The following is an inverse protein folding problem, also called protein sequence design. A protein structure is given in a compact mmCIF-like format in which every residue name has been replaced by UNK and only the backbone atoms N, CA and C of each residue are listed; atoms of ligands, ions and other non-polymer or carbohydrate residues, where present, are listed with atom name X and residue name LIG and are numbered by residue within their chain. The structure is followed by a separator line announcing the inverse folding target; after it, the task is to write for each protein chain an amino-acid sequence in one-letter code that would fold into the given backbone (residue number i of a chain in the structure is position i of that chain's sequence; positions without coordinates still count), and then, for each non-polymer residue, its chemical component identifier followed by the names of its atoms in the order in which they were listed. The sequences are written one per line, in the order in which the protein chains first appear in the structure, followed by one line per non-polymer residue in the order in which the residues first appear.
data_IF_352660753426
#
_entry.id   IF_352660753426
#
_cell.length_a   1.000
_cell.length_b   1.000
_cell.length_c   1.000
_cell.angle_alpha   90.00
_cell.angle_beta   90.00
_cell.angle_gamma   90.00
#
_symmetry.space_group_name_H-M   'P 1'
#
loop_
_entity.id
_entity.type
_entity.pdbx_description
1 polymer ?
#
# COMPACT_ATOMS: atom_id res chain seq x y z
N UNK A 1 -2.05 40.04 -19.01
CA UNK A 1 -1.65 38.96 -19.29
C UNK A 1 -0.32 39.17 -19.15
N UNK A 2 -0.25 38.63 -18.22
CA UNK A 2 1.19 37.84 -17.09
C UNK A 2 1.23 36.31 -17.34
N UNK A 3 2.23 35.90 -17.83
CA UNK A 3 2.92 34.74 -17.59
C UNK A 3 2.77 33.85 -16.62
N UNK A 4 2.32 32.67 -16.18
CA UNK A 4 3.25 31.78 -15.10
C UNK A 4 3.44 30.89 -15.92
N UNK A 5 4.42 30.39 -16.04
CA UNK A 5 5.00 29.47 -16.50
C UNK A 5 4.59 28.42 -15.57
N UNK A 6 3.90 27.38 -16.31
CA UNK A 6 3.48 26.58 -15.58
C UNK A 6 5.13 25.79 -15.62
N UNK A 7 4.88 25.21 -14.30
CA UNK A 7 6.23 23.82 -13.85
C UNK A 7 6.40 23.05 -14.95
N UNK A 8 7.01 22.83 -15.55
CA UNK A 8 7.10 22.12 -16.10
C UNK A 8 7.64 20.35 -15.52
N UNK A 9 6.81 19.79 -15.69
CA UNK A 9 6.21 18.33 -14.78
C UNK A 9 8.19 17.86 -14.14
N UNK A 10 7.86 17.61 -12.85
CA UNK A 10 8.94 16.68 -11.90
C UNK A 10 9.25 15.61 -12.41
N UNK A 11 10.30 15.48 -13.23
CA UNK A 11 10.52 13.74 -13.52
C UNK A 11 11.29 12.59 -12.23
N UNK A 12 10.51 11.79 -12.07
CA UNK A 12 10.31 11.05 -10.79
C UNK A 12 11.46 10.02 -11.46
N UNK A 13 12.36 9.47 -10.32
CA UNK A 13 12.81 8.29 -10.85
C UNK A 13 13.24 7.17 -9.94
N UNK A 14 12.48 5.97 -10.46
CA UNK A 14 12.49 4.69 -9.45
C UNK A 14 13.48 4.08 -10.33
N UNK A 15 14.18 3.37 -9.30
CA UNK A 15 14.57 2.12 -9.61
C UNK A 15 14.27 0.47 -9.25
N UNK A 16 14.31 -0.17 -10.09
CA UNK A 16 13.69 -1.70 -9.57
C UNK A 16 14.49 -2.28 -10.85
N UNK A 17 14.69 -3.63 -10.04
CA UNK A 17 15.42 -4.45 -10.28
C UNK A 17 16.39 -4.00 -11.06
N UNK A 18 17.27 -3.12 -10.65
CA UNK A 18 18.66 -2.36 -11.42
C UNK A 18 18.31 -1.40 -11.97
N UNK A 19 16.87 -1.69 -12.93
CA UNK A 19 16.49 -0.85 -13.40
C UNK A 19 16.31 0.59 -13.88
N UNK A 20 16.41 2.17 -14.65
CA UNK A 20 16.30 2.90 -13.62
C UNK A 20 14.65 3.50 -14.50
N UNK A 21 13.11 3.96 -13.89
CA UNK A 21 12.03 4.15 -14.42
C UNK A 21 12.23 5.40 -14.38
N UNK A 22 11.86 6.16 -15.51
CA UNK A 22 11.73 7.67 -15.66
C UNK A 22 10.16 8.03 -15.47
N UNK A 23 9.62 8.73 -14.40
CA UNK A 23 7.96 8.63 -14.27
C UNK A 23 8.01 10.40 -14.82
N UNK A 24 6.67 10.39 -15.19
CA UNK A 24 6.41 11.67 -15.64
C UNK A 24 4.79 11.73 -14.42
N UNK A 25 6.20 13.22 -13.58
CA UNK A 25 4.75 13.45 -12.69
C UNK A 25 2.98 13.68 -12.75
N UNK A 26 2.77 13.94 -14.30
CA UNK A 26 1.35 14.15 -14.56
C UNK A 26 0.59 12.63 -14.69
N UNK A 27 1.20 11.38 -15.07
CA UNK A 27 1.05 10.30 -15.03
C UNK A 27 0.28 9.63 -13.69
N UNK A 28 1.51 9.58 -13.11
CA UNK A 28 1.22 9.32 -11.41
C UNK A 28 0.44 9.97 -10.50
N UNK A 29 -0.09 11.42 -10.94
CA UNK A 29 -1.03 12.26 -10.08
C UNK A 29 -2.28 11.85 -10.91
N UNK A 30 -2.58 11.21 -12.01
CA UNK A 30 -3.56 10.12 -12.80
C UNK A 30 -4.14 9.27 -12.35
N UNK A 31 -3.13 8.33 -12.11
CA UNK A 31 -3.54 6.98 -11.56
C UNK A 31 -3.33 6.85 -10.23
N UNK A 32 -3.17 7.84 -9.43
CA UNK A 32 -3.30 7.85 -7.67
C UNK A 32 -4.45 8.58 -7.66
N UNK A 33 -4.95 9.47 -8.52
CA UNK A 33 -6.06 10.09 -8.41
C UNK A 33 -6.93 9.41 -8.45
N UNK A 34 -7.02 8.34 -9.69
CA UNK A 34 -8.15 7.39 -10.06
C UNK A 34 -7.91 6.27 -9.14
N UNK A 35 -6.83 6.02 -8.55
CA UNK A 35 -7.25 4.60 -7.69
C UNK A 35 -7.20 4.91 -5.82
N UNK A 36 -7.18 6.43 -5.89
CA UNK A 36 -7.29 6.87 -4.24
C UNK A 36 -8.67 7.27 -4.36
N UNK A 37 -9.58 7.99 -5.54
CA UNK A 37 -10.74 8.71 -5.75
C UNK A 37 -11.02 9.92 -4.89
N UNK A 38 -9.33 10.26 -5.03
CA UNK A 38 -8.88 11.77 -5.05
C UNK A 38 -9.33 12.57 -6.20
N UNK A 39 -9.51 13.59 -6.36
CA UNK A 39 -9.88 14.71 -7.23
C UNK A 39 -8.02 14.96 -7.95
N UNK A 40 -7.98 15.33 -9.23
CA UNK A 40 -6.73 15.99 -9.60
C UNK A 40 -5.98 16.58 -9.03
N UNK A 41 -7.16 17.86 -8.01
CA UNK A 41 -5.98 18.96 -7.43
C UNK A 41 -5.83 18.67 -6.07
N UNK A 42 -6.38 17.61 -5.23
CA UNK A 42 -5.70 16.58 -4.78
C UNK A 42 -4.89 15.80 -4.61
N UNK A 43 -5.05 15.02 -5.54
CA UNK A 43 -3.99 14.02 -5.62
C UNK A 43 -2.47 14.62 -5.93
N UNK A 44 -2.43 15.71 -6.68
CA UNK A 44 -1.40 16.82 -6.54
C UNK A 44 -0.88 17.32 -5.43
N UNK A 45 -1.49 17.91 -4.66
CA UNK A 45 -1.72 18.52 -3.66
C UNK A 45 -0.87 17.10 -2.81
N UNK A 46 -1.59 16.33 -2.43
CA UNK A 46 -0.94 15.02 -1.44
C UNK A 46 0.38 15.19 -2.29
N UNK A 47 0.84 14.66 -3.52
CA UNK A 47 2.26 14.39 -4.17
C UNK A 47 3.02 15.63 -3.81
N UNK A 48 2.80 17.14 -3.79
CA UNK A 48 3.57 18.35 -3.75
C UNK A 48 3.86 18.58 -2.03
N UNK A 49 3.12 17.89 -1.34
CA UNK A 49 3.46 17.91 -0.20
C UNK A 49 4.27 16.52 0.97
N UNK A 50 4.52 15.55 -0.07
CA UNK A 50 5.86 14.90 0.28
C UNK A 50 7.22 15.36 0.74
N UNK A 51 7.53 14.57 1.53
CA UNK A 51 8.96 15.45 1.96
C UNK A 51 10.06 13.77 2.10
N UNK A 52 11.29 13.97 2.18
CA UNK A 52 12.06 12.98 1.85
C UNK A 52 12.27 11.74 2.86
N UNK A 53 11.43 12.38 4.13
CA UNK A 53 11.14 11.46 5.02
C UNK A 53 9.82 10.53 4.57
N UNK A 54 9.19 10.53 3.70
CA UNK A 54 7.54 10.45 3.34
C UNK A 54 8.26 9.07 1.95
N UNK A 55 9.40 9.22 1.70
CA UNK A 55 10.38 8.17 0.83
C UNK A 55 11.04 6.80 1.48
N UNK A 56 10.46 5.50 1.22
CA UNK A 56 11.36 4.21 1.68
C UNK A 56 11.61 3.81 0.93
N UNK A 57 12.76 2.84 0.78
CA UNK A 57 13.45 1.49 -0.15
C UNK A 57 12.35 0.80 -0.38
N UNK A 58 12.12 -0.17 -1.55
CA UNK A 58 11.58 -1.67 -1.24
C UNK A 58 11.70 -2.60 -0.19
N UNK A 59 12.82 -2.21 -0.07
CA UNK A 59 13.16 -3.06 0.82
C UNK A 59 12.91 -3.28 2.71
N UNK A 60 12.55 -1.68 2.95
CA UNK A 60 11.91 -1.14 4.00
C UNK A 60 10.34 -1.34 3.99
N UNK A 61 10.19 -0.65 3.20
CA UNK A 61 8.78 -0.85 3.22
C UNK A 61 8.04 -2.55 3.28
N UNK A 62 8.32 -3.19 2.70
CA UNK A 62 8.26 -4.82 2.82
C UNK A 62 8.70 -5.53 3.96
N UNK A 63 10.17 -5.39 4.18
CA UNK A 63 10.13 -5.52 5.69
C UNK A 63 9.30 -5.12 6.98
N UNK A 64 8.95 -3.79 6.69
CA UNK A 64 7.54 -3.25 7.58
C UNK A 64 6.03 -4.42 7.47
N UNK A 65 5.61 -4.80 6.48
CA UNK A 65 4.75 -6.06 6.07
C UNK A 65 5.05 -6.93 6.58
N UNK A 66 6.28 -7.18 6.47
CA UNK A 66 6.54 -8.46 6.68
C UNK A 66 6.29 -8.83 8.47
N UNK A 67 7.10 -7.75 9.25
CA UNK A 67 6.93 -7.48 10.22
C UNK A 67 5.76 -7.45 11.03
N UNK A 68 4.26 -6.79 10.61
CA UNK A 68 3.17 -6.57 11.01
C UNK A 68 2.40 -7.98 10.53
N UNK A 69 2.91 -8.61 9.42
CA UNK A 69 2.28 -9.66 9.11
C UNK A 69 2.42 -10.77 10.24
N UNK A 70 3.70 -10.76 10.35
CA UNK A 70 4.55 -11.89 11.49
C UNK A 70 4.10 -11.53 13.38
N UNK A 71 3.63 -9.79 13.39
CA UNK A 71 2.88 -9.45 14.67
C UNK A 71 1.31 -10.30 14.76
N UNK A 72 1.11 -10.17 13.69
CA UNK A 72 -1.06 -10.48 13.10
C UNK A 72 -0.83 -12.34 13.52
N UNK A 73 0.50 -13.09 12.85
CA UNK A 73 -0.04 -14.25 12.84
C UNK A 73 -0.09 -15.13 14.05
N UNK A 74 1.12 -14.06 14.93
CA UNK A 74 1.07 -14.14 16.63
C UNK A 74 0.19 -14.43 17.51
N UNK A 75 -0.82 -12.67 17.34
CA UNK A 75 -1.92 -12.62 17.56
C UNK A 75 -3.13 -13.37 17.53
N UNK A 76 -3.16 -14.26 15.99
CA UNK A 76 -4.03 -15.36 15.99
C UNK A 76 -3.58 -16.87 16.19
N UNK A 77 -2.15 -16.96 16.19
CA UNK A 77 -2.11 -18.42 16.93
C UNK A 77 -2.58 -17.98 18.38
N UNK A 78 -2.50 -17.23 19.04
CA UNK A 78 -2.82 -17.16 20.57
C UNK A 78 -4.18 -17.39 20.95
N UNK A 79 -4.64 -16.90 19.87
CA UNK A 79 -6.36 -16.87 19.91
C UNK A 79 -7.42 -18.20 19.92
N UNK A 80 -8.15 -18.48 21.48
CA UNK A 80 -9.24 -19.64 21.78
C UNK A 80 -10.35 -18.98 21.32
N UNK A 81 -11.07 -19.52 20.27
CA UNK A 81 -12.31 -19.00 20.11
C UNK A 81 -13.58 -19.96 20.99
N UNK A 82 -13.22 -21.05 21.36
CA UNK A 82 -13.62 -21.59 22.66
C UNK A 82 -14.32 -21.03 24.13
N UNK A 83 -13.09 -20.55 24.53
CA UNK A 83 -12.95 -20.37 25.61
C UNK A 83 -12.73 -18.68 26.14
N UNK A 84 -12.45 -18.18 24.93
CA UNK A 84 -11.84 -16.63 25.48
C UNK A 84 -13.55 -15.21 24.45
N UNK A 85 -13.41 -14.96 25.39
CA UNK A 85 -14.51 -13.33 24.36
C UNK A 85 -13.55 -11.83 24.27
N UNK A 86 -13.93 -11.56 23.52
CA UNK A 86 -13.02 -10.91 22.76
C UNK A 86 -13.59 -9.17 22.19
N UNK A 87 -12.97 -8.32 22.95
CA UNK A 87 -13.87 -7.02 23.12
C UNK A 87 -14.16 -6.70 21.50
N UNK A 88 -13.29 -6.64 20.22
CA UNK A 88 -14.18 -6.40 19.08
C UNK A 88 -15.01 -7.36 18.53
N UNK A 89 -15.20 -8.44 19.00
CA UNK A 89 -16.59 -9.41 18.82
C UNK A 89 -18.04 -8.52 19.12
N UNK A 90 -18.76 -8.92 17.61
CA UNK A 90 -19.74 -8.28 17.87
C UNK A 90 -20.89 -9.10 17.11
N UNK A 91 -22.44 -8.30 16.97
CA UNK A 91 -23.48 -9.39 16.35
C UNK A 91 -23.29 -9.78 14.77
N UNK A 92 -22.29 -9.24 14.24
CA UNK A 92 -21.59 -9.51 13.09
C UNK A 92 -20.17 -9.63 12.80
N UNK A 93 -19.53 -9.81 13.99
CA UNK A 93 -18.18 -10.89 13.89
C UNK A 93 -17.94 -11.24 15.16
N UNK A 94 -17.98 -12.77 14.92
CA UNK A 94 -17.80 -13.72 15.88
C UNK A 94 -16.65 -14.12 15.96
N UNK A 95 -15.73 -14.32 17.01
CA UNK A 95 -14.14 -14.56 16.85
C UNK A 95 -13.77 -15.29 16.15
N UNK A 96 -13.83 -16.96 15.89
CA UNK A 96 -14.21 -17.59 14.09
C UNK A 96 -13.90 -15.95 13.57
N UNK A 97 -14.85 -15.36 12.76
CA UNK A 97 -15.12 -14.77 11.99
C UNK A 97 -13.83 -13.23 11.92
N UNK A 98 -13.59 -12.96 12.89
CA UNK A 98 -12.69 -11.84 13.41
C UNK A 98 -11.05 -12.73 13.27
N UNK A 99 -10.83 -13.31 13.87
CA UNK A 99 -9.68 -14.74 13.44
C UNK A 99 -9.57 -14.79 12.04
N UNK A 100 -10.24 -15.33 11.06
CA UNK A 100 -9.79 -15.06 9.73
C UNK A 100 -9.99 -14.07 8.86
N UNK A 101 -10.36 -12.96 9.32
CA UNK A 101 -10.26 -11.56 8.67
C UNK A 101 -8.38 -11.25 9.34
N UNK A 102 -7.95 -11.51 10.29
CA UNK A 102 -6.82 -11.25 11.06
C UNK A 102 -5.81 -12.52 9.81
N UNK A 103 -6.10 -13.60 9.92
CA UNK A 103 -5.38 -14.47 9.65
C UNK A 103 -5.16 -13.53 8.03
N UNK A 104 -6.15 -13.61 7.32
CA UNK A 104 -5.95 -12.85 5.91
C UNK A 104 -5.08 -11.92 6.21
N UNK A 105 -5.61 -10.70 6.87
CA UNK A 105 -4.78 -9.26 6.59
C UNK A 105 -2.78 -10.08 6.80
N UNK A 106 -2.88 -10.62 7.63
CA UNK A 106 -1.46 -11.37 8.03
C UNK A 106 -1.01 -12.22 6.61
N UNK A 107 -1.31 -13.02 6.21
CA UNK A 107 -1.28 -13.64 5.06
C UNK A 107 -0.94 -12.62 3.75
N UNK A 108 -1.44 -11.95 3.20
CA UNK A 108 -1.88 -10.52 2.34
C UNK A 108 -0.69 -9.68 2.61
N UNK A 109 -0.53 -8.99 3.76
CA UNK A 109 0.60 -8.00 4.32
C UNK A 109 2.43 -8.78 4.32
N UNK A 110 2.18 -10.48 4.84
CA UNK A 110 3.36 -11.27 3.94
C UNK A 110 3.88 -11.24 2.70
N UNK A 111 3.12 -11.46 1.81
CA UNK A 111 2.48 -11.89 0.30
C UNK A 111 3.48 -10.20 -0.15
N UNK A 112 2.63 -9.02 -0.03
CA UNK A 112 2.46 -8.00 -0.48
C UNK A 112 4.44 -7.47 0.07
N UNK A 113 4.79 -7.81 1.60
CA UNK A 113 6.39 -7.60 1.91
C UNK A 113 7.25 -8.34 0.83
N UNK A 114 7.04 -9.95 0.83
CA UNK A 114 7.37 -10.20 -0.23
C UNK A 114 7.89 -9.55 -1.19
N UNK A 115 6.87 -9.59 -2.09
CA UNK A 115 6.43 -8.88 -3.83
C UNK A 115 7.53 -7.46 -3.77
N UNK A 116 6.96 -6.39 -2.68
CA UNK A 116 8.34 -5.23 -2.67
C UNK A 116 9.46 -5.90 -2.31
N UNK A 117 10.34 -6.75 -1.19
CA UNK A 117 11.57 -6.72 -1.21
C UNK A 117 12.19 -7.27 -2.63
N UNK A 118 10.93 -8.08 -3.27
CA UNK A 118 11.82 -8.79 -4.61
C UNK A 118 11.73 -7.49 -5.97
N UNK A 119 11.32 -6.26 -5.94
CA UNK A 119 11.23 -5.34 -6.56
C UNK A 119 12.63 -4.48 -6.21
N UNK A 120 13.12 -4.80 -5.03
CA UNK A 120 14.38 -4.23 -4.76
C UNK A 120 16.11 -5.14 -5.61
N UNK A 121 15.56 -6.39 -5.82
CA UNK A 121 16.29 -7.76 -6.44
C UNK A 121 16.74 -7.45 -7.47
N UNK A 122 17.76 -7.48 -8.36
CA UNK A 122 18.12 -7.27 -9.62
C UNK A 122 17.70 -7.85 -10.58
N UNK A 123 17.12 -8.94 -10.46
CA UNK A 123 16.29 -10.23 -11.01
C UNK A 123 14.75 -9.73 -11.49
N UNK A 124 14.50 -8.37 -10.62
CA UNK A 124 13.14 -7.98 -10.51
C UNK A 124 13.00 -7.88 -12.07
N UNK A 125 11.76 -8.39 -12.56
CA UNK A 125 10.85 -7.92 -13.91
C UNK A 125 9.39 -7.85 -13.91
N UNK A 126 9.15 -6.88 -15.12
CA UNK A 126 7.52 -6.30 -15.24
C UNK A 126 6.20 -7.65 -14.64
N UNK A 127 6.48 -8.58 -14.59
CA UNK A 127 5.98 -9.12 -13.73
C UNK A 127 6.14 -9.23 -12.33
N UNK A 128 7.24 -8.94 -11.74
CA UNK A 128 6.84 -9.05 -10.17
C UNK A 128 6.42 -7.28 -9.83
N UNK A 129 6.56 -6.30 -10.75
CA UNK A 129 5.99 -4.81 -10.75
C UNK A 129 4.87 -5.49 -10.86
N UNK A 130 3.90 -6.21 -11.59
CA UNK A 130 2.60 -6.19 -11.45
C UNK A 130 1.90 -6.92 -10.48
N UNK A 131 2.64 -7.71 -10.27
CA UNK A 131 2.13 -8.60 -9.18
C UNK A 131 2.41 -8.01 -7.72
N UNK A 132 3.15 -6.83 -7.32
CA UNK A 132 3.16 -5.99 -6.34
C UNK A 132 1.87 -5.07 -6.51
N UNK A 133 1.43 -4.36 -7.58
CA UNK A 133 0.48 -3.80 -8.09
C UNK A 133 -0.94 -4.50 -7.40
N UNK A 134 -0.94 -5.63 -7.83
CA UNK A 134 -2.27 -6.55 -7.58
C UNK A 134 -2.34 -6.71 -6.29
N UNK A 135 -0.88 -6.91 -5.13
CA UNK A 135 -1.12 -7.23 -3.76
C UNK A 135 -1.19 -5.96 -3.20
N UNK A 136 -1.13 -4.77 -3.56
CA UNK A 136 -1.25 -3.68 -2.73
C UNK A 136 -2.46 -3.47 -2.64
N UNK A 137 -3.14 -3.72 -4.02
CA UNK A 137 -5.21 -3.50 -4.20
C UNK A 137 -5.39 -4.70 -3.09
N UNK A 138 -5.39 -5.42 -3.01
CA UNK A 138 -5.96 -6.65 -2.19
C UNK A 138 -5.72 -6.28 -0.68
N UNK A 139 -4.29 -6.03 -0.17
CA UNK A 139 -4.56 -4.88 1.67
C UNK A 139 -4.60 -4.40 1.12
N UNK A 140 -5.04 -3.33 -0.01
CA UNK A 140 -6.29 -1.64 0.52
C UNK A 140 -7.35 -2.03 0.54
N UNK A 141 -7.89 -3.29 0.26
CA UNK A 141 -9.25 -4.13 0.21
C UNK A 141 -9.19 -4.11 1.86
N UNK A 142 -8.24 -4.89 2.33
CA UNK A 142 -8.42 -5.89 3.48
C UNK A 142 -8.37 -4.58 4.41
N UNK A 143 -8.17 -3.57 4.80
CA UNK A 143 -8.39 -2.47 5.34
C UNK A 143 -9.61 -2.31 5.48
N UNK A 144 -11.00 -2.25 4.54
CA UNK A 144 -11.90 -2.18 4.58
C UNK A 144 -12.67 -4.04 5.21
N UNK A 145 -12.04 -4.77 6.14
CA UNK A 145 -12.66 -5.44 6.93
C UNK A 145 -13.03 -4.69 8.29
N UNK A 146 -13.93 -5.90 8.56
CA UNK A 146 -14.91 -5.19 9.66
C UNK A 146 -13.73 -5.39 10.89
N UNK A 147 -13.04 -6.26 11.05
CA UNK A 147 -11.89 -5.88 12.42
C UNK A 147 -10.92 -5.32 11.96
N UNK A 148 -10.32 -4.51 11.17
CA UNK A 148 -9.66 -3.59 11.06
C UNK A 148 -9.99 -2.48 11.86
N UNK A 149 -11.65 -1.90 11.93
CA UNK A 149 -12.03 -0.42 12.63
C UNK A 149 -12.09 -0.96 13.97
N UNK A 150 -12.04 -2.20 14.10
CA UNK A 150 -11.61 -1.88 15.87
C UNK A 150 -10.23 -2.34 16.49
N UNK A 151 -9.15 -2.27 15.52
CA UNK A 151 -7.72 -1.13 15.81
C UNK A 151 -7.45 -0.22 15.32
N UNK A 152 -7.75 0.39 14.19
CA UNK A 152 -7.18 1.47 13.71
C UNK A 152 -8.22 2.82 13.30
N UNK A 153 -8.35 3.96 13.54
CA UNK A 153 -8.84 5.07 13.54
C UNK A 153 -9.10 5.08 12.36
N UNK A 154 -10.18 5.77 11.59
CA UNK A 154 -10.66 5.41 10.18
C UNK A 154 -9.72 6.67 9.33
N UNK A 155 -8.97 7.03 10.25
CA UNK A 155 -7.96 8.73 9.59
C UNK A 155 -6.50 7.68 9.11
N UNK A 156 -6.28 6.77 9.63
CA UNK A 156 -5.07 5.92 9.61
C UNK A 156 -5.56 5.32 9.09
N UNK A 157 -6.70 4.03 8.50
CA UNK A 157 -6.63 3.55 7.42
C UNK A 157 -7.17 4.54 6.35
N UNK A 158 -7.21 5.34 5.93
CA UNK A 158 -7.63 6.43 5.08
C UNK A 158 -5.93 6.28 4.25
N UNK A 159 -5.07 7.06 5.13
CA UNK A 159 -4.24 7.16 5.01
C UNK A 159 -2.89 5.98 4.89
N UNK A 160 -3.14 5.20 5.34
CA UNK A 160 -2.60 3.83 4.73
C UNK A 160 -3.09 3.19 3.19
N UNK A 161 -4.78 3.54 2.79
CA UNK A 161 -4.95 2.86 1.59
C UNK A 161 -4.36 3.88 0.61
N UNK A 162 -4.16 5.44 1.17
CA UNK A 162 -3.70 6.69 -0.11
C UNK A 162 -2.20 6.14 -0.29
N UNK A 163 -1.44 6.06 0.79
CA UNK A 163 0.08 5.29 0.68
C UNK A 163 0.08 3.77 -0.56
N UNK A 164 -0.83 3.32 0.30
CA UNK A 164 -0.49 2.16 -0.85
C UNK A 164 -0.95 2.36 -2.21
N UNK A 165 -2.17 3.14 -2.79
CA UNK A 165 -2.53 3.59 -3.61
C UNK A 165 -1.63 4.34 -4.42
N UNK A 166 -0.65 5.09 -3.80
CA UNK A 166 0.62 6.05 -4.59
C UNK A 166 1.33 5.35 -5.05
N UNK A 167 1.82 4.16 -4.12
CA UNK A 167 3.05 3.17 -4.41
C UNK A 167 2.19 2.46 -6.02
N UNK A 168 1.15 1.88 -5.79
CA UNK A 168 0.70 1.29 -7.20
C UNK A 168 1.00 2.22 -8.41
N UNK A 169 0.31 4.05 -7.77
CA UNK A 169 0.12 4.62 -9.12
C UNK A 169 1.81 4.79 -9.77
N UNK A 170 2.47 5.05 -8.47
CA UNK A 170 4.31 4.85 -9.33
C UNK A 170 4.76 3.13 -9.69
N UNK A 171 4.41 2.29 -9.77
CA UNK A 171 4.73 1.28 -9.97
C UNK A 171 3.49 1.07 -11.62
N UNK A 172 1.92 1.30 -11.49
CA UNK A 172 1.70 1.65 -12.75
C UNK A 172 2.79 2.55 -13.65
N UNK A 173 2.63 3.30 -13.27
CA UNK A 173 3.80 4.83 -14.35
C UNK A 173 5.17 4.23 -14.70
N UNK A 174 5.81 3.01 -13.72
CA UNK A 174 7.02 2.70 -14.23
C UNK A 174 6.44 1.96 -15.46
N UNK A 175 5.67 0.95 -15.29
CA UNK A 175 4.77 -0.02 -16.85
C UNK A 175 4.26 0.96 -17.46
N UNK A 176 4.32 1.53 -17.75
CA UNK A 176 3.76 2.68 -18.85
C UNK A 176 4.91 3.36 -19.29
N UNK A 177 6.20 3.55 -18.84
CA UNK A 177 7.00 4.16 -19.26
C UNK A 177 8.49 4.03 -20.22
N UNK A 178 8.00 2.78 -20.61
CA UNK A 178 8.76 2.30 -21.47
C UNK A 178 7.85 2.03 -23.39
#
# INVERSE_FOLDING_TARGET
MSSKNGVIGAIITVVIGGAAYTINQTDLVNNFAADSGLSQEQAQDYIDNMTDEDFASFTEIGGDFLDDGEIINGIVADMDCATDEYEWESPTLTCEEGKNQLERIANDSIALGDAYIKLDDESASEADIRNTISLISVVNDDYDLEIVGYFLDFDVIDETKKSGSYNKALLEAALDSE
#
